data_IF_519664212333
#
_entry.id   IF_519664212333
#
_cell.length_a   1.000
_cell.length_b   1.000
_cell.length_c   1.000
_cell.angle_alpha   90.00
_cell.angle_beta   90.00
_cell.angle_gamma   90.00
#
_symmetry.space_group_name_H-M   'P 1'
#
loop_
_entity.id
_entity.type
_entity.pdbx_description
1 polymer ?
#
# COMPACT_ATOMS: atom_id res chain seq x y z
N UNK A 1 -40.93 -46.37 -29.60
CA UNK A 1 -40.98 -45.34 -28.49
C UNK A 1 -41.99 -44.63 -27.73
N UNK A 2 -42.45 -44.43 -26.99
CA UNK A 2 -43.95 -44.03 -27.10
C UNK A 2 -43.87 -42.97 -26.39
N UNK A 3 -44.68 -41.90 -27.28
CA UNK A 3 -44.91 -40.54 -27.38
C UNK A 3 -45.44 -40.16 -26.44
N UNK A 4 -46.18 -40.55 -25.06
CA UNK A 4 -46.08 -40.80 -23.56
C UNK A 4 -45.09 -40.14 -22.71
N UNK A 5 -43.91 -41.16 -22.92
CA UNK A 5 -43.02 -41.23 -22.64
C UNK A 5 -42.18 -39.43 -22.70
N UNK A 6 -42.41 -39.46 -24.07
CA UNK A 6 -41.22 -38.41 -24.65
C UNK A 6 -41.63 -36.74 -23.72
N UNK A 7 -43.47 -36.92 -23.38
CA UNK A 7 -43.58 -35.61 -22.96
C UNK A 7 -43.31 -35.97 -21.21
N UNK A 8 -43.58 -36.93 -20.49
CA UNK A 8 -43.18 -37.16 -19.21
C UNK A 8 -41.82 -36.47 -19.05
N UNK A 9 -41.12 -37.16 -19.69
CA UNK A 9 -39.17 -36.59 -19.75
C UNK A 9 -39.58 -35.09 -19.96
N UNK A 10 -39.99 -34.61 -20.80
CA UNK A 10 -39.77 -33.07 -21.20
C UNK A 10 -40.84 -32.17 -20.15
N UNK A 11 -41.64 -32.84 -19.66
CA UNK A 11 -42.52 -32.31 -18.26
C UNK A 11 -41.09 -31.93 -16.80
N UNK A 12 -40.65 -33.24 -16.86
CA UNK A 12 -39.54 -33.46 -15.72
C UNK A 12 -38.26 -32.50 -16.18
N UNK A 13 -38.14 -31.96 -17.01
CA UNK A 13 -36.93 -31.21 -17.06
C UNK A 13 -37.41 -29.80 -17.11
N UNK A 14 -39.03 -29.51 -17.43
CA UNK A 14 -39.24 -28.23 -17.21
C UNK A 14 -39.76 -27.99 -15.27
N UNK A 15 -39.16 -28.57 -14.67
CA UNK A 15 -39.42 -28.11 -12.97
C UNK A 15 -38.01 -28.53 -12.64
N UNK A 16 -36.66 -28.30 -12.98
CA UNK A 16 -35.29 -28.07 -12.36
C UNK A 16 -35.12 -26.95 -12.34
N UNK A 17 -35.87 -25.90 -11.58
CA UNK A 17 -35.58 -25.09 -11.44
C UNK A 17 -34.35 -25.01 -9.93
N UNK A 18 -33.24 -24.80 -10.30
CA UNK A 18 -31.76 -24.69 -9.37
C UNK A 18 -32.80 -23.59 -8.66
N UNK A 19 -32.43 -23.68 -7.40
CA UNK A 19 -33.11 -23.08 -6.42
C UNK A 19 -31.24 -22.52 -5.92
N UNK A 20 -30.59 -21.67 -6.34
CA UNK A 20 -29.73 -20.74 -6.32
C UNK A 20 -29.68 -20.31 -4.95
N UNK A 21 -29.33 -20.80 -3.83
CA UNK A 21 -28.91 -20.02 -2.48
C UNK A 21 -28.47 -18.88 -2.72
N UNK A 22 -29.20 -17.80 -2.18
CA UNK A 22 -28.89 -16.51 -2.18
C UNK A 22 -28.19 -16.52 -0.72
N UNK A 23 -26.85 -16.50 -0.68
CA UNK A 23 -26.26 -16.13 0.62
C UNK A 23 -27.08 -14.77 0.77
N UNK A 24 -27.83 -14.76 2.38
CA UNK A 24 -28.28 -13.73 2.46
C UNK A 24 -26.93 -13.25 3.83
N UNK A 25 -27.04 -11.57 3.22
CA UNK A 25 -26.02 -11.49 4.34
C UNK A 25 -26.82 -10.32 5.32
N UNK A 26 -26.68 -10.89 6.61
CA UNK A 26 -27.52 -10.03 8.01
C UNK A 26 -26.08 -9.50 8.21
N UNK A 27 -26.02 -8.12 8.34
CA UNK A 27 -25.13 -7.04 8.33
C UNK A 27 -25.03 -7.21 10.50
N UNK A 28 -23.65 -7.46 11.07
CA UNK A 28 -23.90 -7.66 12.34
C UNK A 28 -24.12 -6.40 12.80
N UNK A 29 -24.89 -6.66 14.30
CA UNK A 29 -25.37 -5.76 15.15
C UNK A 29 -24.88 -4.90 15.72
N UNK A 30 -24.15 -3.29 16.07
CA UNK A 30 -23.31 -2.73 16.63
C UNK A 30 -24.08 -2.65 17.73
N UNK A 31 -23.45 -2.78 19.15
CA UNK A 31 -24.38 -2.22 20.31
C UNK A 31 -24.06 -1.45 20.89
N UNK A 32 -23.01 -0.62 20.33
CA UNK A 32 -22.64 0.77 20.74
C UNK A 32 -21.53 1.64 19.48
N UNK A 33 -22.41 2.48 19.70
CA UNK A 33 -22.15 3.68 18.84
C UNK A 33 -21.41 4.70 19.45
N UNK A 34 -20.13 5.12 19.25
CA UNK A 34 -19.47 6.10 19.56
C UNK A 34 -19.86 7.30 18.90
N UNK A 35 -19.84 8.54 19.20
CA UNK A 35 -19.78 9.90 18.35
C UNK A 35 -18.59 10.49 18.71
N UNK A 36 -17.76 10.78 17.37
CA UNK A 36 -16.60 11.05 17.59
C UNK A 36 -16.53 12.70 17.12
N UNK A 37 -16.31 13.53 17.92
CA UNK A 37 -15.63 15.21 17.81
C UNK A 37 -14.76 15.08 17.28
N UNK A 38 -14.47 15.78 16.18
CA UNK A 38 -13.21 16.01 15.15
C UNK A 38 -13.29 17.68 14.87
N UNK A 39 -12.01 18.24 15.30
CA UNK A 39 -11.26 19.31 15.24
C UNK A 39 -10.56 19.84 14.04
N UNK A 40 -11.07 20.42 13.47
CA UNK A 40 -9.84 20.67 12.10
C UNK A 40 -8.61 21.45 12.46
N UNK A 41 -7.54 20.73 12.40
CA UNK A 41 -5.96 21.34 12.85
C UNK A 41 -5.69 22.09 11.71
N UNK A 42 -5.70 22.00 10.53
CA UNK A 42 -5.34 22.58 9.45
C UNK A 42 -6.56 22.27 8.20
N UNK A 43 -6.73 22.83 7.25
CA UNK A 43 -7.24 23.22 6.19
C UNK A 43 -6.85 24.36 4.79
N UNK A 44 -5.25 24.15 5.07
CA UNK A 44 -4.66 25.20 3.80
C UNK A 44 -3.79 24.38 2.82
N UNK A 45 -3.78 23.27 3.11
CA UNK A 45 -3.04 22.01 2.40
C UNK A 45 -4.00 21.18 1.29
N UNK A 46 -4.12 21.39 0.18
CA UNK A 46 -4.91 20.65 -0.61
C UNK A 46 -3.74 19.22 -1.00
N UNK A 47 -4.53 18.05 0.00
CA UNK A 47 -4.17 16.96 -0.87
C UNK A 47 -5.04 16.22 -1.93
N UNK A 48 -4.82 15.28 -2.86
CA UNK A 48 -5.21 14.75 -4.19
C UNK A 48 -5.25 13.40 -3.57
N UNK A 49 -4.60 12.81 -3.85
CA UNK A 49 -4.60 11.26 -3.82
C UNK A 49 -3.57 10.76 -2.77
N UNK A 50 -3.84 11.33 -1.37
CA UNK A 50 -2.76 10.22 -0.59
C UNK A 50 -2.53 8.70 -0.68
N UNK A 51 -1.37 8.65 -0.90
CA UNK A 51 -1.02 6.99 -0.65
C UNK A 51 -0.94 6.54 0.57
N UNK A 52 -0.16 7.11 1.45
CA UNK A 52 0.23 7.10 3.00
C UNK A 52 0.43 7.64 3.81
N UNK A 53 0.26 8.03 4.47
CA UNK A 53 -0.21 8.79 5.67
C UNK A 53 0.67 7.98 7.41
N UNK A 54 0.80 8.82 7.95
CA UNK A 54 1.61 7.84 9.46
C UNK A 54 2.56 9.13 10.38
N UNK A 55 2.49 8.86 11.53
CA UNK A 55 2.69 9.57 12.63
C UNK A 55 4.17 9.02 13.28
N UNK A 56 4.75 9.72 13.28
CA UNK A 56 6.31 10.03 13.45
C UNK A 56 6.27 10.53 14.65
N UNK A 57 6.44 10.37 16.05
CA UNK A 57 6.82 11.38 17.28
C UNK A 57 5.75 12.23 17.13
N UNK A 58 6.08 13.84 17.04
CA UNK A 58 4.96 14.56 16.39
C UNK A 58 4.89 15.32 15.01
N UNK A 59 5.23 14.33 14.41
CA UNK A 59 5.30 14.65 13.19
C UNK A 59 4.30 13.82 12.94
N UNK A 60 3.35 14.41 11.98
CA UNK A 60 2.61 13.50 10.26
C UNK A 60 3.12 13.46 9.30
N UNK A 61 3.40 12.15 8.55
CA UNK A 61 3.83 12.27 7.34
C UNK A 61 3.15 11.53 6.36
N UNK A 62 2.51 12.94 5.20
CA UNK A 62 1.69 12.26 4.34
C UNK A 62 2.59 12.39 3.23
N UNK A 63 2.64 11.06 2.11
CA UNK A 63 2.88 11.26 0.97
C UNK A 63 1.58 10.88 -0.23
N UNK A 64 1.94 11.96 -1.03
CA UNK A 64 1.02 12.28 -1.74
C UNK A 64 1.65 12.49 -3.49
N UNK A 65 1.35 11.39 -4.06
CA UNK A 65 1.99 10.87 -5.40
C UNK A 65 1.80 11.71 -6.59
N UNK A 66 0.70 12.90 -6.25
CA UNK A 66 -0.35 13.74 -7.01
C UNK A 66 0.05 14.59 -7.37
N UNK A 67 0.85 15.35 -6.31
CA UNK A 67 1.38 16.45 -5.97
C UNK A 67 3.31 16.65 -6.01
N UNK A 68 3.59 17.70 -5.91
CA UNK A 68 5.22 17.41 -6.26
C UNK A 68 5.58 18.61 -5.10
N UNK A 69 6.77 18.62 -4.18
CA UNK A 69 6.96 17.26 -3.42
C UNK A 69 6.15 16.49 -3.14
N UNK A 70 6.60 15.17 -3.53
CA UNK A 70 5.53 14.02 -3.08
C UNK A 70 5.91 13.79 -1.48
N UNK A 71 6.22 13.70 -0.64
CA UNK A 71 6.45 13.64 0.80
C UNK A 71 6.09 14.56 1.54
N UNK A 72 5.59 15.03 2.89
CA UNK A 72 4.74 15.96 3.38
C UNK A 72 4.99 15.52 4.52
N UNK A 73 5.47 16.93 5.37
CA UNK A 73 5.41 16.36 7.13
C UNK A 73 4.95 17.75 7.52
N UNK A 74 3.87 17.49 8.72
CA UNK A 74 3.34 18.26 9.72
C UNK A 74 3.52 18.01 10.87
N UNK A 75 3.28 19.34 11.53
CA UNK A 75 3.12 18.80 13.14
C UNK A 75 1.78 18.05 13.21
N UNK A 76 1.44 17.21 14.18
CA UNK A 76 0.60 16.30 14.12
C UNK A 76 -0.59 16.91 15.19
N UNK A 77 -0.16 17.67 16.05
CA UNK A 77 -0.68 18.28 17.39
C UNK A 77 -2.01 19.39 16.48
N UNK A 78 -1.13 20.53 15.72
CA UNK A 78 -1.79 21.93 14.87
C UNK A 78 -1.65 21.84 12.93
N UNK A 79 -1.28 20.64 12.58
CA UNK A 79 -1.02 20.47 11.42
C UNK A 79 -0.43 22.11 10.46
N UNK A 80 0.34 22.16 11.66
CA UNK A 80 1.55 23.05 10.91
C UNK A 80 2.32 22.53 9.78
N UNK A 81 2.47 22.39 8.24
CA UNK A 81 3.28 22.71 7.41
C UNK A 81 4.77 22.76 7.76
N UNK A 82 6.05 21.70 8.31
CA UNK A 82 7.53 21.57 8.21
C UNK A 82 8.23 21.45 7.31
N UNK A 83 8.06 20.54 6.65
CA UNK A 83 9.07 20.27 5.54
C UNK A 83 8.52 19.52 3.90
N UNK A 84 9.09 19.21 3.33
CA UNK A 84 8.54 18.26 2.16
C UNK A 84 10.16 18.06 1.29
N UNK A 85 9.59 16.70 0.86
CA UNK A 85 11.01 15.93 -0.05
C UNK A 85 10.15 15.33 -1.20
N UNK A 86 11.34 13.96 -1.52
CA UNK A 86 10.80 13.38 -3.00
C UNK A 86 10.08 13.91 -3.98
N UNK A 87 11.16 14.90 -4.73
CA UNK A 87 10.65 15.54 -6.21
C UNK A 87 10.20 14.98 -6.77
N UNK A 88 9.61 14.97 -8.32
CA UNK A 88 9.63 13.99 -9.20
C UNK A 88 10.35 14.43 -10.71
N UNK A 89 10.90 13.18 -10.74
CA UNK A 89 11.77 12.70 -11.90
C UNK A 89 12.48 11.65 -11.91
N UNK A 90 14.26 11.71 -12.36
CA UNK A 90 14.74 10.33 -12.16
C UNK A 90 16.49 10.68 -11.31
N UNK A 91 16.42 11.80 -10.95
CA UNK A 91 17.40 12.66 -10.31
C UNK A 91 17.79 11.96 -8.87
N UNK A 92 19.04 11.96 -8.39
CA UNK A 92 19.06 11.41 -6.89
C UNK A 92 18.42 11.92 -5.68
N UNK A 93 17.10 11.31 -4.87
CA UNK A 93 16.23 11.72 -4.19
C UNK A 93 15.17 12.05 -5.15
N UNK A 94 14.58 11.68 -6.42
CA UNK A 94 13.52 12.11 -6.66
C UNK A 94 12.84 11.12 -7.11
N UNK A 95 11.52 10.57 -7.68
CA UNK A 95 10.73 9.52 -7.60
C UNK A 95 9.95 9.63 -8.99
N UNK A 96 9.82 8.81 -9.74
CA UNK A 96 9.32 8.22 -11.00
C UNK A 96 7.66 7.96 -10.96
N UNK A 97 7.21 6.58 -10.21
CA UNK A 97 6.08 6.14 -10.32
C UNK A 97 5.93 5.19 -8.81
N UNK A 98 5.94 6.10 -7.79
CA UNK A 98 6.40 5.36 -6.13
C UNK A 98 4.49 4.38 -6.12
N UNK A 99 5.12 3.61 -5.62
CA UNK A 99 3.53 2.34 -5.53
C UNK A 99 3.15 2.24 -4.46
N UNK A 100 4.58 2.04 -3.57
CA UNK A 100 4.55 1.28 -2.02
C UNK A 100 5.23 2.10 -1.13
N UNK A 101 4.70 2.08 0.15
CA UNK A 101 5.20 3.20 1.40
C UNK A 101 5.33 2.29 2.56
N UNK A 102 6.22 2.42 2.80
CA UNK A 102 6.16 1.72 4.31
C UNK A 102 7.32 2.93 5.33
N UNK A 103 6.87 2.12 6.60
CA UNK A 103 8.03 3.36 7.79
C UNK A 103 8.56 2.79 8.19
N UNK A 104 9.93 2.91 8.92
CA UNK A 104 10.81 2.76 10.02
C UNK A 104 10.37 3.10 11.19
N UNK A 105 9.38 2.85 12.22
CA UNK A 105 9.54 3.89 13.28
C UNK A 105 10.59 4.08 14.57
N UNK A 106 11.76 2.90 14.50
CA UNK A 106 12.61 2.95 15.36
C UNK A 106 13.82 4.00 14.77
N UNK A 107 14.29 4.36 12.95
CA UNK A 107 15.27 4.74 12.61
C UNK A 107 14.39 5.75 11.88
N UNK A 108 13.06 6.29 11.80
CA UNK A 108 12.45 7.57 11.12
C UNK A 108 13.00 7.43 9.87
N UNK A 109 12.55 6.23 8.93
CA UNK A 109 12.96 6.07 7.54
C UNK A 109 11.65 5.99 6.92
N UNK A 110 11.38 6.61 6.31
CA UNK A 110 10.75 6.24 4.70
C UNK A 110 11.29 5.37 3.81
N UNK A 111 10.44 4.27 3.59
CA UNK A 111 10.91 3.43 2.43
C UNK A 111 10.06 3.52 1.37
N UNK A 112 10.44 3.96 -0.12
CA UNK A 112 9.03 4.22 -0.99
C UNK A 112 9.84 2.97 -1.73
N UNK A 113 8.97 2.33 -2.40
CA UNK A 113 8.97 1.24 -3.73
C UNK A 113 8.88 2.53 -4.98
N UNK A 114 9.62 2.75 -6.01
CA UNK A 114 9.21 3.44 -7.36
C UNK A 114 9.35 2.22 -8.16
N UNK A 115 8.48 2.20 -9.00
CA UNK A 115 8.01 1.08 -10.47
C UNK A 115 8.94 1.65 -11.08
N UNK A 116 8.61 3.01 -11.36
CA UNK A 116 9.53 3.72 -12.55
C UNK A 116 11.13 3.29 -12.49
N UNK A 117 11.57 3.26 -11.49
CA UNK A 117 13.23 3.08 -10.87
C UNK A 117 13.44 1.84 -11.04
N UNK A 118 12.59 0.64 -10.54
CA UNK A 118 12.57 -0.37 -10.07
C UNK A 118 13.19 -1.00 -9.03
N UNK A 119 13.14 0.21 -7.94
CA UNK A 119 14.36 0.34 -6.41
C UNK A 119 13.23 1.44 -5.54
N UNK A 120 13.78 0.77 -4.10
CA UNK A 120 13.43 1.55 -3.06
C UNK A 120 13.92 2.44 -3.43
N UNK A 121 13.48 3.97 -2.75
CA UNK A 121 14.08 4.97 -2.18
C UNK A 121 13.95 5.15 -0.91
N UNK A 122 14.94 5.12 -0.20
CA UNK A 122 14.84 5.47 1.29
C UNK A 122 14.87 6.69 2.20
N UNK A 123 14.11 7.53 2.97
CA UNK A 123 14.44 8.90 3.17
C UNK A 123 14.36 8.93 4.59
N UNK A 124 15.22 9.63 4.96
CA UNK A 124 15.01 10.24 6.33
C UNK A 124 14.31 11.24 6.64
N UNK A 125 13.35 10.74 7.70
CA UNK A 125 12.68 12.24 7.87
C UNK A 125 13.15 13.46 8.49
N UNK A 126 14.29 13.35 9.73
CA UNK A 126 15.11 14.45 10.00
C UNK A 126 16.01 14.65 9.35
N UNK A 127 16.41 14.33 8.12
CA UNK A 127 17.02 14.65 6.70
C UNK A 127 16.19 15.69 6.14
N UNK A 128 15.06 15.32 5.82
CA UNK A 128 14.12 16.23 5.21
C UNK A 128 14.07 17.26 5.88
N UNK A 129 13.89 17.26 6.97
CA UNK A 129 13.35 18.51 8.12
C UNK A 129 14.73 19.67 7.84
N UNK A 130 15.90 18.66 8.16
CA UNK A 130 17.19 19.36 8.53
C UNK A 130 18.20 20.40 7.70
N UNK A 131 17.25 19.50 5.86
CA UNK A 131 17.72 19.76 4.87
C UNK A 131 19.37 19.62 4.23
N UNK A 132 19.49 18.25 4.87
CA UNK A 132 20.91 17.29 4.30
C UNK A 132 20.98 17.17 3.43
N UNK A 133 22.14 16.84 2.61
CA UNK A 133 22.36 16.85 0.99
C UNK A 133 22.09 14.54 1.04
N UNK A 134 22.50 14.28 2.29
CA UNK A 134 22.18 13.02 2.05
C UNK A 134 21.39 12.12 2.68
N UNK A 135 20.53 12.79 2.77
CA UNK A 135 19.06 12.09 3.50
C UNK A 135 17.88 11.13 2.78
N UNK A 136 18.51 10.48 1.69
CA UNK A 136 18.24 9.60 1.08
C UNK A 136 19.30 8.76 0.44
N UNK A 137 18.41 7.02 0.20
CA UNK A 137 19.53 6.23 -0.27
C UNK A 137 18.55 5.29 -1.26
N UNK A 138 18.97 5.12 -2.68
CA UNK A 138 18.73 3.82 -3.40
C UNK A 138 18.83 2.73 -2.87
N UNK A 139 18.49 2.00 -2.97
CA UNK A 139 18.21 0.48 -2.95
C UNK A 139 17.56 -0.52 -3.94
N UNK A 140 18.49 -1.42 -4.59
CA UNK A 140 18.30 -1.80 -5.92
C UNK A 140 18.47 -3.46 -5.44
N UNK A 141 17.61 -4.19 -5.67
CA UNK A 141 17.05 -5.67 -5.72
C UNK A 141 18.05 -6.48 -6.78
N UNK A 142 18.74 -7.03 -6.53
CA UNK A 142 19.03 -7.87 -7.37
C UNK A 142 18.23 -9.08 -8.16
N UNK A 143 17.49 -8.87 -9.07
CA UNK A 143 16.30 -9.75 -9.40
C UNK A 143 16.35 -10.10 -10.73
N UNK A 144 17.12 -10.22 -11.54
CA UNK A 144 17.21 -10.92 -13.14
C UNK A 144 16.05 -9.72 -13.81
N UNK A 145 15.83 -10.75 -14.20
CA UNK A 145 14.22 -10.53 -15.14
C UNK A 145 12.88 -10.22 -14.49
N UNK A 146 12.98 -10.40 -13.18
CA UNK A 146 11.61 -10.93 -12.23
C UNK A 146 11.35 -9.24 -11.67
N UNK A 147 9.24 -9.15 -12.53
CA UNK A 147 8.63 -8.05 -11.81
C UNK A 147 8.25 -7.69 -10.77
N UNK A 148 8.82 -6.63 -9.88
CA UNK A 148 8.36 -6.63 -8.64
C UNK A 148 7.36 -5.67 -8.63
N UNK A 149 6.03 -5.75 -8.27
CA UNK A 149 5.03 -4.91 -8.21
C UNK A 149 4.73 -3.57 -6.95
N UNK A 150 5.62 -4.21 -5.99
CA UNK A 150 5.32 -3.38 -4.30
C UNK A 150 6.20 -4.29 -3.72
N UNK A 151 7.18 -3.36 -2.49
CA UNK A 151 7.88 -3.94 -1.72
C UNK A 151 7.75 -2.95 -0.54
N UNK A 152 7.88 -3.65 0.54
CA UNK A 152 7.91 -3.17 1.66
C UNK A 152 8.46 -3.27 2.83
N UNK A 153 9.24 -2.47 3.50
CA UNK A 153 10.13 -2.45 4.73
C UNK A 153 9.67 -3.51 6.27
N UNK A 154 9.90 -4.47 6.40
CA UNK A 154 9.74 -4.84 7.53
C UNK A 154 10.66 -4.62 8.67
N UNK A 155 12.11 -5.01 8.61
CA UNK A 155 13.19 -4.22 9.94
C UNK A 155 14.42 -5.13 9.41
N UNK A 156 15.50 -4.26 9.73
CA UNK A 156 16.84 -4.76 9.42
C UNK A 156 17.23 -5.35 8.25
N UNK A 157 16.74 -4.28 7.02
CA UNK A 157 17.06 -4.44 5.41
C UNK A 157 16.60 -5.48 5.23
N UNK A 158 15.19 -5.82 5.83
CA UNK A 158 14.71 -7.25 4.92
C UNK A 158 13.35 -6.23 4.77
N UNK A 159 12.85 -7.03 3.15
CA UNK A 159 11.39 -6.70 2.64
C UNK A 159 10.71 -7.55 2.16
N UNK A 160 9.25 -7.45 2.72
CA UNK A 160 8.53 -7.93 1.42
C UNK A 160 8.21 -7.77 0.10
N UNK A 161 8.29 -8.66 -0.99
CA UNK A 161 8.24 -8.17 -2.39
C UNK A 161 6.84 -9.19 -2.79
N UNK A 162 5.71 -7.81 -3.39
CA UNK A 162 4.48 -8.68 -3.95
C UNK A 162 5.01 -8.73 -5.64
N UNK A 163 4.72 -10.20 -6.19
CA UNK A 163 4.78 -9.94 -7.43
C UNK A 163 3.46 -10.91 -7.87
N UNK A 164 2.11 -9.28 -8.48
CA UNK A 164 1.01 -10.61 -8.47
C UNK A 164 0.38 -10.87 -6.99
N UNK A 165 -0.22 -12.02 -7.21
CA UNK A 165 -0.69 -12.98 -6.03
C UNK A 165 0.78 -13.69 -5.44
N UNK A 166 2.04 -13.48 -5.60
CA UNK A 166 2.64 -14.03 -5.00
C UNK A 166 3.49 -13.21 -4.17
N UNK A 167 3.80 -13.42 -2.87
CA UNK A 167 4.57 -12.81 -1.96
C UNK A 167 6.21 -13.33 -1.77
N UNK A 168 6.78 -13.06 -1.69
CA UNK A 168 8.69 -13.13 -1.12
C UNK A 168 8.97 -12.38 -0.39
N UNK A 169 10.22 -13.13 0.01
CA UNK A 169 11.18 -11.90 1.13
C UNK A 169 12.56 -11.78 0.74
N UNK A 170 12.64 -10.77 1.04
CA UNK A 170 13.71 -10.25 0.44
C UNK A 170 15.32 -9.26 1.48
N UNK A 171 16.04 -9.37 0.98
CA UNK A 171 16.92 -8.21 2.13
C UNK A 171 17.87 -7.51 0.44
N UNK A 172 18.63 -6.53 1.14
CA UNK A 172 19.39 -5.73 0.07
C UNK A 172 20.45 -6.27 -0.89
N UNK A 173 20.68 -8.08 -0.33
CA UNK A 173 22.16 -8.93 -1.05
C UNK A 173 20.91 -9.41 -1.74
N UNK A 174 20.08 -10.32 -1.38
CA UNK A 174 19.30 -11.30 -1.47
C UNK A 174 18.07 -11.73 -1.38
N UNK A 175 17.18 -11.87 -2.96
CA UNK A 175 15.81 -12.20 -2.48
C UNK A 175 15.20 -13.70 -2.18
N UNK A 176 14.64 -14.25 -1.15
CA UNK A 176 14.50 -15.51 -0.91
C UNK A 176 13.07 -15.82 -1.32
N UNK A 177 12.94 -16.92 -2.30
CA UNK A 177 11.64 -17.03 -2.45
C UNK A 177 11.10 -18.06 -1.54
N UNK A 178 10.79 -17.73 -0.76
CA UNK A 178 10.25 -18.51 0.55
C UNK A 178 8.65 -17.77 0.40
N UNK A 179 7.85 -19.01 -0.83
CA UNK A 179 6.56 -18.98 -0.93
C UNK A 179 5.57 -18.97 0.17
N UNK A 180 4.97 -18.23 0.64
CA UNK A 180 4.16 -18.29 1.70
C UNK A 180 3.05 -19.29 0.92
N UNK A 181 3.16 -20.51 1.09
CA UNK A 181 1.51 -21.29 0.86
C UNK A 181 0.86 -21.06 1.96
N UNK A 182 -0.27 -20.50 1.62
CA UNK A 182 -1.71 -20.48 2.73
C UNK A 182 -1.41 -22.32 2.83
N UNK A 183 -1.49 -22.59 3.75
CA UNK A 183 -1.43 -24.23 4.36
C UNK A 183 -3.02 -24.31 3.96
N UNK A 184 -3.32 -25.53 3.97
CA UNK A 184 -4.24 -26.61 3.56
C UNK A 184 -5.68 -26.69 4.67
#
# INVERSE_FOLDING_TARGET
MNRSIIIIVLLVLLFSCSKKERVSYEPPLFETEEELSVDIINDDYLFRTIYFIDIYDSLLIVCDPSINPIIHIFNKNNGTFIASGGGRGKGPGELITPMSFSFDHNEGQLYVYDLGKKAIVRFGIDGIISKEDDYYEEIRFNNGQNVINQAFYLKDHHFILRRGEEETFATKDSIFDVVISEGP
#
